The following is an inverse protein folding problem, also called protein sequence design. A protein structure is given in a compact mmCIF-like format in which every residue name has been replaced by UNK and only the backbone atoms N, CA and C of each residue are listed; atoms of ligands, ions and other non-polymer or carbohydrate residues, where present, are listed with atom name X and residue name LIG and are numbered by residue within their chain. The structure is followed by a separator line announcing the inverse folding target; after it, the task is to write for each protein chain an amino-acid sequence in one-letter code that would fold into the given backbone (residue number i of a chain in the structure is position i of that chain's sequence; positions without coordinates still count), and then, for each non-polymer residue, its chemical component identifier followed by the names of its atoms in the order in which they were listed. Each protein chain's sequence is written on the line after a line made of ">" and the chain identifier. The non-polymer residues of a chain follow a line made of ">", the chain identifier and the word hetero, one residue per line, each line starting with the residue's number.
data_IF_495283863290
#
_entry.id   IF_495283863290
#
_cell.length_a   1.000
_cell.length_b   1.000
_cell.length_c   1.000
_cell.angle_alpha   90.00
_cell.angle_beta   90.00
_cell.angle_gamma   90.00
#
_symmetry.space_group_name_H-M   'P 1'
#
loop_
_entity.id
_entity.type
_entity.pdbx_description
1 polymer ?
#
# COMPACT_ATOMS: atom_id res chain seq x y z
N UNK A 1 5.64 -4.27 3.94
CA UNK A 1 5.25 -5.16 2.87
C UNK A 1 4.95 -6.67 3.19
N UNK A 2 6.06 -7.49 3.73
CA UNK A 2 5.49 -8.73 4.30
C UNK A 2 4.35 -8.65 5.76
N UNK A 3 4.58 -7.94 6.50
CA UNK A 3 3.27 -7.87 6.89
C UNK A 3 1.58 -7.78 6.14
N UNK A 4 1.74 -6.52 5.41
CA UNK A 4 0.53 -6.35 4.74
C UNK A 4 0.55 -7.75 3.90
N UNK A 5 1.13 -8.32 3.25
CA UNK A 5 1.06 -9.50 2.56
C UNK A 5 0.14 -10.87 2.93
N UNK A 6 0.27 -10.86 4.70
CA UNK A 6 -0.27 -11.83 5.62
C UNK A 6 -1.39 -11.74 5.41
N UNK A 7 -1.93 -10.57 5.39
CA UNK A 7 -3.25 -9.96 5.60
C UNK A 7 -4.14 -10.44 4.04
N UNK A 8 -3.46 -10.38 3.49
CA UNK A 8 -4.03 -10.60 2.21
C UNK A 8 -4.32 -12.15 1.57
N UNK A 9 -5.39 -13.07 2.30
CA UNK A 9 -5.42 -14.02 2.50
C UNK A 9 -7.12 -14.67 1.57
N UNK A 10 -6.61 -14.94 0.72
CA UNK A 10 -7.96 -15.90 -0.36
C UNK A 10 -8.36 -16.60 0.07
N UNK A 11 -9.33 -17.00 1.18
CA UNK A 11 -9.50 -17.82 2.29
C UNK A 11 -11.23 -18.12 1.80
N UNK A 12 -11.55 -17.35 0.51
CA UNK A 12 -13.31 -17.31 1.00
C UNK A 12 -13.71 -17.84 -0.74
N UNK A 13 -13.46 -18.66 -1.04
CA UNK A 13 -13.62 -19.35 -2.58
C UNK A 13 -15.06 -20.18 -2.25
N UNK A 14 -15.45 -20.11 -3.33
CA UNK A 14 -16.92 -21.59 -3.37
C UNK A 14 -16.61 -22.63 -2.57
N UNK A 15 -15.03 -23.20 -3.25
CA UNK A 15 -14.96 -24.38 -2.51
C UNK A 15 -14.17 -24.41 -0.92
N UNK A 16 -13.79 -23.37 -0.31
CA UNK A 16 -13.56 -22.73 1.04
C UNK A 16 -14.65 -22.76 1.74
N UNK A 17 -15.85 -22.38 1.19
CA UNK A 17 -16.98 -22.49 1.99
C UNK A 17 -17.63 -23.27 2.12
N UNK A 18 -17.30 -24.66 0.79
CA UNK A 18 -18.43 -25.50 0.97
C UNK A 18 -17.57 -27.07 1.95
N UNK A 19 -16.13 -26.72 1.95
CA UNK A 19 -15.26 -27.58 2.40
C UNK A 19 -15.19 -26.92 4.06
N UNK A 20 -15.93 -25.97 4.65
CA UNK A 20 -16.07 -25.27 5.89
C UNK A 20 -17.66 -25.81 6.39
N UNK A 21 -18.88 -26.68 5.26
CA UNK A 21 -19.33 -27.11 5.69
C UNK A 21 -20.83 -26.43 5.17
N UNK A 22 -20.68 -25.48 4.05
CA UNK A 22 -21.60 -24.74 3.22
C UNK A 22 -21.93 -25.47 1.71
N UNK A 23 -22.75 -26.26 1.80
CA UNK A 23 -22.96 -27.47 0.70
C UNK A 23 -23.79 -26.69 -0.66
N UNK A 24 -24.15 -25.10 -0.19
CA UNK A 24 -24.73 -24.54 -1.01
C UNK A 24 -23.80 -23.60 -1.93
N UNK A 25 -22.70 -23.70 -1.71
CA UNK A 25 -21.37 -23.19 -2.08
C UNK A 25 -21.04 -23.19 -3.11
N UNK A 26 -20.67 -24.65 -3.41
CA UNK A 26 -19.97 -25.09 -4.60
C UNK A 26 -21.44 -25.54 -5.40
N UNK A 27 -21.32 -25.10 -7.03
CA UNK A 27 -22.17 -25.67 -7.87
C UNK A 27 -21.94 -27.26 -7.73
N UNK A 28 -23.36 -28.19 -8.14
CA UNK A 28 -22.98 -29.34 -8.69
C UNK A 28 -21.94 -29.49 -10.00
N UNK A 29 -21.99 -28.75 -10.57
CA UNK A 29 -20.74 -28.76 -11.84
C UNK A 29 -19.38 -28.86 -11.30
N UNK A 30 -19.11 -27.94 -10.85
CA UNK A 30 -17.90 -27.39 -9.56
C UNK A 30 -17.11 -28.80 -8.41
N UNK A 31 -18.36 -29.34 -8.15
CA UNK A 31 -17.87 -30.53 -7.23
C UNK A 31 -17.35 -31.57 -8.13
N UNK A 32 -18.52 -31.90 -9.36
CA UNK A 32 -18.11 -32.82 -10.12
C UNK A 32 -16.87 -32.63 -10.83
N UNK A 33 -16.40 -31.78 -11.23
CA UNK A 33 -14.70 -30.99 -11.20
C UNK A 33 -14.19 -31.38 -10.64
N UNK A 34 -14.59 -31.02 -9.13
CA UNK A 34 -13.51 -31.95 -7.78
C UNK A 34 -13.13 -32.83 -8.39
N UNK A 35 -13.95 -33.71 -8.24
CA UNK A 35 -13.65 -35.32 -8.38
C UNK A 35 -12.95 -35.27 -9.42
N UNK A 36 -13.22 -35.07 -10.39
CA UNK A 36 -12.62 -35.18 -11.52
C UNK A 36 -10.90 -34.91 -11.35
N UNK A 37 -11.05 -33.86 -10.91
CA UNK A 37 -9.40 -33.12 -10.59
C UNK A 37 -9.05 -34.27 -9.62
N UNK A 38 -9.33 -34.55 -8.78
CA UNK A 38 -9.14 -35.62 -7.68
C UNK A 38 -8.52 -37.14 -8.22
N UNK A 39 -9.41 -37.46 -9.32
CA UNK A 39 -9.49 -38.23 -9.99
C UNK A 39 -7.84 -38.77 -10.95
N UNK A 40 -7.23 -37.05 -11.11
CA UNK A 40 -6.40 -37.37 -12.02
C UNK A 40 -4.92 -36.55 -11.17
N UNK A 41 -3.91 -36.97 -11.97
CA UNK A 41 -1.98 -36.87 -12.03
C UNK A 41 -2.00 -35.25 -11.37
N UNK A 42 -2.95 -34.28 -11.51
CA UNK A 42 -2.88 -33.08 -11.34
C UNK A 42 -2.66 -32.55 -9.89
N UNK A 43 -3.76 -33.62 -8.93
CA UNK A 43 -3.76 -33.51 -7.38
C UNK A 43 -2.52 -33.82 -6.63
N UNK A 44 -1.62 -34.79 -7.64
CA UNK A 44 -0.25 -35.24 -6.75
C UNK A 44 0.47 -34.36 -6.27
N UNK A 45 0.50 -32.60 -7.12
CA UNK A 45 1.33 -31.55 -7.07
C UNK A 45 0.12 -30.56 -6.60
N UNK A 46 -0.85 -30.37 -6.86
CA UNK A 46 -1.94 -29.06 -6.72
C UNK A 46 -2.77 -29.89 -5.33
N UNK A 47 -1.95 -30.08 -4.32
CA UNK A 47 -2.66 -30.46 -3.43
C UNK A 47 -3.65 -29.63 -2.44
N UNK A 48 -4.80 -29.99 -2.20
CA UNK A 48 -5.38 -29.21 -1.42
C UNK A 48 -5.09 -29.01 0.35
N UNK A 49 -5.73 -27.68 1.19
CA UNK A 49 -6.20 -26.69 0.62
C UNK A 49 -5.52 -25.79 -0.47
N UNK A 50 -4.56 -25.89 -0.50
CA UNK A 50 -3.68 -24.40 -0.97
C UNK A 50 -3.29 -24.95 -2.20
N UNK A 51 -3.67 -26.02 -3.16
CA UNK A 51 -3.93 -26.64 -4.16
C UNK A 51 -2.18 -26.31 -4.80
N UNK A 52 -1.37 -27.07 -3.87
CA UNK A 52 0.14 -26.73 -4.00
C UNK A 52 0.80 -27.33 -2.84
N UNK A 53 1.61 -28.58 -3.19
CA UNK A 53 2.50 -29.32 -2.15
C UNK A 53 3.37 -28.41 -1.43
N UNK A 54 3.72 -27.40 -2.51
CA UNK A 54 5.36 -26.51 -2.29
C UNK A 54 6.45 -27.42 -2.91
N UNK A 55 6.35 -28.30 -2.95
CA UNK A 55 7.87 -29.12 -3.66
C UNK A 55 7.94 -28.34 -4.84
N UNK A 56 9.39 -28.55 -5.39
CA UNK A 56 9.63 -28.03 -6.71
C UNK A 56 9.84 -29.25 -7.77
N UNK A 57 9.17 -29.20 -9.07
CA UNK A 57 9.29 -30.25 -10.23
C UNK A 57 9.36 -29.41 -11.59
N UNK A 58 10.18 -30.42 -12.10
CA UNK A 58 10.09 -30.03 -13.44
C UNK A 58 9.26 -30.26 -14.64
N UNK A 59 8.15 -29.55 -14.86
CA UNK A 59 7.40 -29.64 -15.80
C UNK A 59 7.54 -29.53 -17.56
N UNK A 60 8.72 -29.18 -17.84
CA UNK A 60 9.00 -29.39 -19.15
C UNK A 60 8.59 -27.95 -20.20
N UNK A 61 8.57 -27.09 -19.32
CA UNK A 61 7.45 -25.56 -19.73
C UNK A 61 8.68 -24.95 -20.54
N UNK A 62 10.11 -25.15 -20.26
CA UNK A 62 11.05 -24.50 -20.35
C UNK A 62 12.67 -24.97 -20.55
N UNK A 63 13.44 -25.09 -21.62
CA UNK A 63 14.82 -26.23 -21.29
C UNK A 63 15.84 -25.55 -20.17
N UNK A 64 16.62 -26.45 -19.72
CA UNK A 64 17.18 -26.05 -18.38
C UNK A 64 18.17 -25.39 -18.49
N UNK A 65 18.98 -24.98 -19.89
CA UNK A 65 19.96 -24.18 -20.36
C UNK A 65 19.67 -23.33 -20.31
N UNK A 66 18.71 -22.37 -20.21
CA UNK A 66 17.98 -21.15 -20.54
C UNK A 66 17.49 -20.30 -18.96
N UNK A 67 17.26 -21.70 -18.11
CA UNK A 67 16.44 -21.19 -16.71
C UNK A 67 16.91 -22.94 -15.64
N UNK A 68 18.03 -22.72 -14.77
CA UNK A 68 17.78 -23.65 -14.15
C UNK A 68 17.03 -23.84 -12.41
N UNK A 69 16.51 -22.72 -12.78
CA UNK A 69 15.67 -22.03 -11.78
C UNK A 69 16.07 -22.72 -10.21
N UNK A 70 15.63 -24.00 -9.10
CA UNK A 70 16.04 -24.00 -7.85
C UNK A 70 17.60 -23.83 -7.90
N UNK A 71 18.60 -25.07 -9.10
CA UNK A 71 19.35 -25.42 -8.74
C UNK A 71 20.38 -24.13 -8.83
N UNK A 72 20.00 -22.91 -9.43
CA UNK A 72 20.65 -21.57 -9.31
C UNK A 72 20.56 -20.74 -7.83
N UNK A 73 19.80 -21.63 -6.99
CA UNK A 73 20.15 -21.14 -5.13
C UNK A 73 20.55 -22.31 -4.54
N UNK A 74 20.37 -23.35 -5.08
CA UNK A 74 21.15 -24.74 -4.02
C UNK A 74 22.53 -25.37 -4.68
N UNK A 75 22.56 -25.17 -5.87
CA UNK A 75 23.76 -25.72 -6.77
C UNK A 75 23.47 -26.91 -6.95
N UNK A 76 22.54 -28.14 -6.83
CA UNK A 76 22.02 -28.93 -7.11
C UNK A 76 21.71 -29.56 -8.66
N UNK A 77 22.68 -30.20 -8.90
CA UNK A 77 22.10 -30.96 -10.29
C UNK A 77 20.92 -31.26 -10.62
N UNK A 78 20.67 -32.22 -9.33
CA UNK A 78 19.16 -33.18 -9.63
C UNK A 78 18.22 -32.21 -9.65
N UNK A 79 17.95 -30.80 -9.02
CA UNK A 79 16.76 -29.46 -9.25
C UNK A 79 16.96 -29.16 -10.17
N UNK A 80 18.25 -29.08 -11.18
CA UNK A 80 18.23 -28.19 -12.71
C UNK A 80 16.56 -28.12 -13.19
N UNK A 81 16.06 -26.98 -13.70
CA UNK A 81 14.59 -27.10 -14.47
C UNK A 81 13.42 -26.90 -13.44
N UNK A 82 13.55 -27.00 -12.00
CA UNK A 82 12.58 -27.35 -10.87
C UNK A 82 12.16 -25.79 -10.64
N UNK A 83 11.36 -25.82 -10.66
CA UNK A 83 10.37 -24.34 -9.99
C UNK A 83 9.65 -24.98 -8.97
N UNK A 84 8.85 -24.04 -8.52
CA UNK A 84 7.89 -24.16 -6.78
C UNK A 84 6.36 -24.67 -7.70
N UNK A 85 5.61 -25.45 -7.01
CA UNK A 85 4.66 -25.47 -7.41
C UNK A 85 4.03 -24.49 -7.45
N UNK A 86 3.59 -23.57 -8.21
CA UNK A 86 2.04 -22.79 -8.15
C UNK A 86 0.89 -23.44 -7.35
N UNK A 87 -0.20 -22.40 -7.00
CA UNK A 87 -1.21 -22.99 -6.50
C UNK A 87 -1.98 -22.73 -7.18
N UNK A 88 -3.11 -23.30 -7.89
CA UNK A 88 -3.71 -23.33 -9.05
C UNK A 88 -5.38 -22.46 -8.50
N UNK A 89 -5.40 -21.88 -6.88
CA UNK A 89 -6.22 -20.87 -6.38
C UNK A 89 -5.93 -19.95 -7.20
N UNK A 90 -7.25 -19.07 -7.43
CA UNK A 90 -7.54 -17.70 -8.42
C UNK A 90 -7.04 -17.72 -9.85
N UNK A 91 -6.76 -19.09 -10.29
CA UNK A 91 -6.51 -19.33 -11.72
C UNK A 91 -7.19 -18.64 -12.49
N UNK A 92 -8.26 -18.66 -12.30
CA UNK A 92 -9.24 -18.20 -13.06
C UNK A 92 -9.52 -16.66 -13.41
N UNK A 93 -8.85 -15.71 -12.58
CA UNK A 93 -8.21 -14.57 -12.87
C UNK A 93 -7.07 -14.04 -13.17
N UNK A 94 -6.17 -15.07 -13.58
CA UNK A 94 -5.07 -15.04 -14.71
C UNK A 94 -4.70 -14.71 -15.70
N UNK A 95 -4.28 -14.38 -16.32
CA UNK A 95 -4.02 -13.69 -17.87
C UNK A 95 -2.86 -14.56 -18.41
N UNK A 96 -2.04 -14.90 -18.07
CA UNK A 96 -0.38 -15.62 -18.04
C UNK A 96 -0.02 -16.92 -17.31
N UNK A 97 -0.12 -17.85 -17.58
CA UNK A 97 0.46 -19.06 -16.75
C UNK A 97 1.94 -19.56 -17.11
N UNK A 98 2.27 -20.54 -15.96
CA UNK A 98 3.68 -20.98 -15.94
C UNK A 98 4.57 -20.63 -15.40
N UNK A 99 6.08 -20.31 -15.03
CA UNK A 99 6.88 -19.54 -14.82
C UNK A 99 7.62 -18.64 -16.01
N UNK A 100 7.43 -18.92 -17.24
CA UNK A 100 7.69 -17.93 -18.36
C UNK A 100 6.26 -17.03 -18.67
N UNK A 101 4.90 -17.69 -18.32
CA UNK A 101 4.25 -16.65 -18.78
C UNK A 101 3.71 -16.67 -20.10
N UNK A 102 4.22 -18.00 -20.47
CA UNK A 102 4.00 -17.78 -22.30
C UNK A 102 2.81 -18.94 -23.02
N UNK A 103 1.96 -19.42 -21.85
CA UNK A 103 0.50 -19.47 -21.90
C UNK A 103 -0.23 -18.76 -21.57
N UNK A 104 -1.52 -18.50 -22.56
CA UNK A 104 -2.39 -17.08 -21.94
C UNK A 104 -3.87 -17.80 -21.45
N UNK A 105 -3.82 -19.09 -21.77
CA UNK A 105 -5.34 -19.62 -21.28
C UNK A 105 -5.23 -20.49 -20.48
N UNK A 106 -6.31 -21.07 -19.76
CA UNK A 106 -6.08 -22.24 -19.16
C UNK A 106 -6.60 -23.53 -20.29
N UNK A 107 -7.14 -23.15 -20.97
CA UNK A 107 -7.00 -24.13 -22.26
C UNK A 107 -5.70 -24.97 -22.94
N UNK A 108 -4.71 -23.76 -22.77
CA UNK A 108 -3.11 -23.84 -23.45
C UNK A 108 -2.78 -24.47 -22.15
N UNK A 109 -2.73 -24.30 -21.27
CA UNK A 109 -2.49 -25.25 -20.25
C UNK A 109 -2.94 -26.66 -20.07
N UNK A 110 -4.20 -26.97 -20.21
CA UNK A 110 -4.33 -28.46 -20.50
C UNK A 110 -4.05 -29.21 -21.52
N UNK A 111 -4.09 -28.47 -22.47
CA UNK A 111 -3.38 -28.68 -24.29
C UNK A 111 -1.64 -29.21 -23.80
N UNK A 112 -1.37 -28.30 -23.21
CA UNK A 112 -0.04 -28.99 -22.79
C UNK A 112 0.59 -29.95 -22.08
N UNK A 113 -0.45 -30.31 -21.33
CA UNK A 113 -0.46 -31.33 -20.30
C UNK A 113 -0.81 -32.45 -21.19
N UNK A 114 -2.01 -32.58 -22.26
CA UNK A 114 -2.94 -33.25 -22.47
C UNK A 114 -1.82 -34.11 -24.12
N UNK A 115 -0.52 -33.09 -24.51
CA UNK A 115 0.04 -33.47 -25.66
C UNK A 115 1.82 -33.46 -25.34
N UNK A 116 1.89 -33.86 -24.20
CA UNK A 116 3.57 -34.25 -23.65
C UNK A 116 4.54 -33.38 -23.23
N UNK A 117 3.95 -32.16 -22.94
CA UNK A 117 4.40 -30.92 -22.23
C UNK A 117 5.08 -30.47 -23.57
N UNK A 118 4.67 -30.64 -24.87
CA UNK A 118 5.18 -29.65 -26.04
C UNK A 118 6.31 -30.32 -26.38
N UNK A 119 6.72 -32.12 -25.80
CA UNK A 119 8.27 -32.43 -26.29
C UNK A 119 8.71 -31.92 -27.82
N UNK A 120 9.63 -31.19 -27.74
CA UNK A 120 11.27 -32.09 -27.63
C UNK A 120 11.94 -30.95 -27.38
N UNK A 121 13.37 -31.00 -26.73
CA UNK A 121 14.15 -31.71 -26.66
C UNK A 121 13.59 -32.47 -25.00
N UNK A 122 13.76 -34.32 -24.93
CA UNK A 122 13.19 -34.60 -23.34
C UNK A 122 13.99 -34.29 -22.53
N UNK A 123 13.36 -33.63 -21.48
CA UNK A 123 14.03 -33.12 -19.97
C UNK A 123 14.55 -34.07 -19.54
N UNK A 124 15.19 -34.67 -19.52
CA UNK A 124 16.80 -35.52 -18.43
C UNK A 124 16.20 -35.45 -16.86
N UNK A 125 15.00 -34.70 -16.39
CA UNK A 125 14.49 -34.42 -15.07
C UNK A 125 13.14 -34.01 -14.66
N UNK A 126 12.68 -34.31 -16.06
CA UNK A 126 11.04 -34.67 -16.01
C UNK A 126 10.57 -34.65 -14.52
N UNK A 127 9.70 -34.39 -14.28
CA UNK A 127 8.70 -35.32 -12.88
C UNK A 127 8.10 -36.57 -13.65
N UNK A 128 8.31 -37.71 -12.85
CA UNK A 128 7.55 -39.30 -13.20
C UNK A 128 6.27 -39.29 -13.31
N UNK A 129 5.31 -38.08 -12.45
CA UNK A 129 4.30 -38.21 -12.43
C UNK A 129 4.02 -37.82 -14.26
N UNK A 130 4.59 -36.97 -15.01
CA UNK A 130 4.27 -36.26 -16.11
C UNK A 130 4.78 -37.16 -17.51
N UNK A 131 5.36 -38.50 -17.19
CA UNK A 131 5.90 -39.42 -17.73
C UNK A 131 4.71 -39.89 -19.24
N UNK A 132 2.98 -40.00 -18.41
CA UNK A 132 2.29 -40.24 -19.06
C UNK A 132 1.57 -39.03 -19.11
N UNK A 133 0.48 -38.46 -20.68
CA UNK A 133 -0.16 -37.61 -20.75
C UNK A 133 -1.34 -37.34 -19.82
N UNK A 134 -1.36 -36.29 -19.52
CA UNK A 134 -3.03 -36.36 -18.45
C UNK A 134 -3.94 -35.84 -19.42
N UNK A 135 -5.10 -36.54 -19.83
CA UNK A 135 -6.03 -36.28 -20.46
C UNK A 135 -7.44 -36.64 -20.16
N UNK A 136 -8.00 -35.62 -20.21
CA UNK A 136 -9.57 -35.67 -20.10
C UNK A 136 -10.55 -35.80 -21.38
N UNK A 137 -11.96 -36.54 -20.75
CA UNK A 137 -12.56 -36.64 -21.75
C UNK A 137 -13.45 -34.62 -22.35
N UNK A 138 -13.64 -34.79 -23.58
CA UNK A 138 -14.12 -33.13 -23.29
C UNK A 138 -14.99 -32.60 -22.26
N UNK A 139 -15.96 -33.12 -21.84
CA UNK A 139 -17.19 -32.84 -20.77
C UNK A 139 -16.31 -32.87 -19.33
N UNK A 140 -15.07 -34.29 -19.54
CA UNK A 140 -14.90 -34.06 -17.71
C UNK A 140 -13.75 -32.81 -17.71
N UNK A 141 -13.43 -32.72 -18.45
CA UNK A 141 -12.41 -31.33 -18.96
C UNK A 141 -12.91 -30.51 -18.58
N UNK A 142 -14.16 -29.61 -19.18
CA UNK A 142 -15.26 -28.57 -18.65
C UNK A 142 -14.97 -28.40 -17.31
N UNK A 143 -15.68 -29.89 -16.96
CA UNK A 143 -15.81 -29.57 -15.47
C UNK A 143 -14.78 -29.18 -14.40
N UNK A 144 -13.59 -29.51 -14.63
CA UNK A 144 -12.67 -29.19 -13.74
C UNK A 144 -11.94 -28.28 -14.12
N UNK A 145 -12.04 -27.31 -15.50
CA UNK A 145 -11.91 -26.04 -15.82
C UNK A 145 -12.79 -25.57 -14.98
N UNK A 146 -14.31 -25.94 -15.23
CA UNK A 146 -15.17 -24.97 -14.19
C UNK A 146 -15.07 -24.70 -12.71
N UNK A 147 -14.57 -26.07 -12.31
CA UNK A 147 -13.85 -26.31 -10.86
C UNK A 147 -12.18 -25.11 -10.49
N UNK A 148 -11.68 -24.86 -11.47
CA UNK A 148 -10.46 -24.04 -11.01
C UNK A 148 -10.47 -22.79 -11.33
N UNK A 149 -11.56 -22.78 -12.36
CA UNK A 149 -11.57 -21.09 -12.47
C UNK A 149 -13.14 -20.40 -11.87
N UNK A 150 -14.43 -21.37 -11.47
CA UNK A 150 -15.20 -20.83 -10.38
C UNK A 150 -14.74 -21.60 -9.12
N UNK A 151 -14.89 -22.38 -8.82
CA UNK A 151 -14.58 -23.02 -7.61
C UNK A 151 -13.63 -22.64 -6.70
N UNK A 152 -12.17 -21.75 -7.37
CA UNK A 152 -11.32 -21.80 -6.83
C UNK A 152 -10.86 -20.39 -6.70
N UNK A 153 -11.52 -19.50 -7.17
CA UNK A 153 -11.37 -18.17 -7.31
C UNK A 153 -12.36 -17.25 -6.03
N UNK A 154 -11.17 -16.42 -5.13
CA UNK A 154 -11.96 -15.70 -4.16
C UNK A 154 -12.56 -14.69 -4.66
N UNK A 155 -14.30 -14.28 -4.64
CA UNK A 155 -14.83 -13.21 -5.51
C UNK A 155 -14.47 -11.92 -4.75
N UNK A 156 -13.76 -12.18 -3.30
CA UNK A 156 -13.45 -10.78 -2.54
C UNK A 156 -12.27 -10.21 -3.83
N UNK A 157 -11.44 -11.26 -4.11
CA UNK A 157 -9.92 -10.53 -5.07
C UNK A 157 -10.40 -10.55 -5.75
N UNK A 158 -11.22 -11.28 -6.92
CA UNK A 158 -11.64 -11.28 -7.83
C UNK A 158 -12.32 -9.66 -8.17
N UNK A 159 -13.30 -9.32 -7.29
CA UNK A 159 -13.63 -8.30 -7.23
C UNK A 159 -13.24 -6.62 -6.94
N UNK A 160 -11.60 -7.21 -6.08
CA UNK A 160 -11.23 -6.22 -5.40
C UNK A 160 -11.60 -5.56 -4.10
N UNK A 161 -12.13 -6.42 -3.82
CA UNK A 161 -13.18 -6.15 -2.54
C UNK A 161 -11.85 -6.30 -1.09
N UNK A 162 -12.12 -5.89 -0.05
CA UNK A 162 -11.40 -5.78 1.38
C UNK A 162 -11.13 -7.24 1.83
N UNK A 163 -10.01 -7.76 2.05
CA UNK A 163 -8.85 -7.01 1.83
C UNK A 163 -8.10 -6.67 0.86
N UNK A 164 -8.73 -6.95 -0.06
CA UNK A 164 -8.22 -6.90 -1.55
C UNK A 164 -8.03 -5.73 -2.46
N UNK A 165 -8.49 -4.91 -2.10
CA UNK A 165 -8.87 -3.46 -2.15
C UNK A 165 -7.61 -2.75 -1.79
N UNK A 166 -7.80 -2.08 -3.36
CA UNK A 166 -6.11 -1.47 -3.77
C UNK A 166 -6.03 -0.01 -3.38
N UNK A 167 -5.08 -0.01 -2.17
CA UNK A 167 -4.52 0.85 -1.48
C UNK A 167 -4.84 2.45 -1.86
N UNK A 168 -5.63 3.56 -1.61
CA UNK A 168 -5.35 4.63 -2.00
C UNK A 168 -3.88 5.36 -1.70
N UNK A 169 -3.42 5.71 -3.06
CA UNK A 169 -2.30 6.19 -2.86
C UNK A 169 -1.99 7.69 -2.38
N UNK A 170 -0.79 7.89 -1.59
CA UNK A 170 -0.69 9.30 -1.50
C UNK A 170 -0.88 10.50 -2.25
N UNK A 171 -0.68 10.06 -3.35
CA UNK A 171 -0.99 10.57 -4.66
C UNK A 171 -2.28 11.25 -5.09
N UNK A 172 -3.51 10.29 -4.63
CA UNK A 172 -4.61 9.86 -5.36
C UNK A 172 -5.33 10.71 -4.19
N UNK A 173 -4.74 11.11 -3.12
CA UNK A 173 -5.35 11.99 -2.06
C UNK A 173 -5.52 13.55 -1.98
N UNK A 174 -6.40 14.02 -2.36
CA UNK A 174 -6.35 15.16 -2.54
C UNK A 174 -6.20 16.03 -1.36
N UNK A 175 -5.21 15.70 -0.67
CA UNK A 175 -4.63 16.71 0.48
C UNK A 175 -4.14 17.60 -0.39
N UNK A 176 -4.31 19.14 -0.48
CA UNK A 176 -3.20 19.89 -0.50
C UNK A 176 -1.72 20.22 0.25
N UNK A 177 -0.88 19.49 -0.44
CA UNK A 177 0.47 20.32 0.07
C UNK A 177 0.16 21.90 -0.36
N UNK A 178 0.64 22.89 0.92
CA UNK A 178 1.14 23.93 0.62
C UNK A 178 1.12 24.32 -0.67
N UNK A 179 0.20 25.31 -1.33
CA UNK A 179 0.16 26.26 -2.61
C UNK A 179 1.12 26.94 -2.96
N UNK A 180 2.62 26.46 -4.08
CA UNK A 180 3.26 27.86 -3.94
C UNK A 180 3.16 29.26 -4.74
N UNK A 181 2.90 30.29 -3.92
CA UNK A 181 2.36 31.59 -4.86
C UNK A 181 3.71 32.38 -5.43
N UNK A 182 3.24 32.89 -6.26
CA UNK A 182 4.43 34.10 -6.40
C UNK A 182 5.02 35.27 -5.51
N UNK A 183 5.97 35.91 -5.26
CA UNK A 183 5.99 36.94 -4.59
C UNK A 183 7.77 36.63 -4.13
N UNK A 184 8.62 36.01 -5.48
CA UNK A 184 10.56 36.05 -4.83
C UNK A 184 10.81 37.39 -5.19
N UNK A 185 12.08 37.87 -4.42
CA UNK A 185 12.69 38.71 -4.91
C UNK A 185 14.09 38.55 -4.97
N UNK A 186 14.89 39.26 -6.11
CA UNK A 186 15.71 38.63 -5.82
C UNK A 186 16.93 39.20 -5.55
N UNK A 187 18.07 38.09 -4.92
CA UNK A 187 19.32 39.00 -4.13
C UNK A 187 20.34 39.21 -4.92
N UNK A 188 21.80 38.60 -4.01
CA UNK A 188 23.23 38.50 -4.78
C UNK A 188 23.01 37.71 -6.29
N UNK A 189 23.66 38.29 -7.10
CA UNK A 189 23.76 37.74 -8.69
C UNK A 189 22.13 37.35 -9.38
N UNK A 190 20.82 38.11 -8.84
CA UNK A 190 20.10 38.20 -9.54
C UNK A 190 19.20 37.07 -9.20
N UNK A 191 19.52 35.72 -8.27
CA UNK A 191 18.70 34.87 -7.88
C UNK A 191 17.83 35.02 -6.91
N UNK A 192 16.59 34.14 -6.87
CA UNK A 192 15.75 34.56 -6.61
C UNK A 192 15.44 32.84 -5.82
N UNK A 193 15.60 32.90 -4.53
CA UNK A 193 14.84 31.71 -3.42
C UNK A 193 14.32 31.24 -3.90
N UNK A 194 13.87 29.30 -3.74
CA UNK A 194 12.61 28.50 -4.05
C UNK A 194 12.18 28.34 -2.68
N UNK A 195 10.72 28.85 -2.56
CA UNK A 195 10.40 27.45 -1.54
C UNK A 195 10.24 25.89 -1.77
N UNK A 196 10.45 25.29 -0.71
CA UNK A 196 9.88 24.20 -0.88
C UNK A 196 9.16 23.76 0.28
N UNK A 197 7.73 23.16 -0.70
CA UNK A 197 6.50 23.11 0.48
C UNK A 197 5.66 22.02 0.20
N UNK A 198 6.76 21.16 0.32
CA UNK A 198 5.52 19.58 -0.20
C UNK A 198 5.53 18.85 0.90
N UNK A 199 5.34 19.10 2.31
CA UNK A 199 4.88 18.50 3.51
C UNK A 199 3.47 19.01 3.64
N UNK A 200 2.63 17.88 3.53
CA UNK A 200 1.04 17.76 4.12
C UNK A 200 1.14 18.51 5.11
N UNK A 201 -0.29 19.64 5.33
CA UNK A 201 0.03 20.38 6.73
C UNK A 201 -0.97 19.61 7.39
N UNK A 202 -0.90 18.28 7.83
CA UNK A 202 -1.39 17.76 9.10
C UNK A 202 -1.54 18.05 10.36
N UNK A 203 -2.98 17.93 10.54
CA UNK A 203 -2.76 18.58 11.94
C UNK A 203 -2.50 17.58 12.95
N UNK A 204 -1.44 18.02 14.15
CA UNK A 204 -0.73 16.66 15.23
C UNK A 204 0.58 16.37 14.02
N UNK A 205 0.81 16.88 13.26
CA UNK A 205 1.98 16.49 12.51
C UNK A 205 3.06 17.55 13.36
N UNK A 206 4.01 17.20 14.29
CA UNK A 206 5.36 17.64 15.03
C UNK A 206 6.10 18.04 14.05
N UNK A 207 6.60 17.69 12.49
CA UNK A 207 7.62 17.93 11.95
C UNK A 207 7.09 18.80 10.78
N UNK A 208 5.82 19.49 11.16
CA UNK A 208 5.57 20.37 9.46
C UNK A 208 6.63 21.53 9.47
N UNK A 209 7.04 21.34 8.20
CA UNK A 209 8.06 22.02 7.95
C UNK A 209 8.28 22.44 6.26
N UNK A 210 8.66 23.78 6.54
CA UNK A 210 9.09 24.17 5.02
C UNK A 210 10.67 24.39 4.59
N UNK A 211 11.04 24.41 3.73
CA UNK A 211 12.54 24.16 3.03
C UNK A 211 12.39 25.20 2.19
N UNK A 212 13.75 25.63 2.10
CA UNK A 212 13.96 27.16 0.60
C UNK A 212 16.16 26.40 0.27
N UNK A 213 15.76 26.51 -1.11
CA UNK A 213 17.01 26.68 -2.23
C UNK A 213 17.33 27.07 -2.84
N UNK A 214 18.36 27.42 -3.74
CA UNK A 214 18.71 28.18 -4.22
C UNK A 214 18.51 29.78 -3.66
N UNK A 215 19.08 29.69 -2.48
CA UNK A 215 19.54 30.91 -1.48
C UNK A 215 20.80 31.46 -1.84
N UNK A 216 21.37 32.26 -0.77
CA UNK A 216 22.78 32.86 -0.57
C UNK A 216 22.94 32.02 0.52
N UNK A 217 23.96 31.25 0.41
CA UNK A 217 24.96 30.11 1.42
C UNK A 217 25.50 31.22 2.13
N UNK A 218 25.52 30.30 3.86
CA UNK A 218 25.92 30.95 4.85
C UNK A 218 25.07 32.20 5.38
N UNK A 219 24.10 32.96 4.63
CA UNK A 219 23.22 33.94 5.10
C UNK A 219 22.20 33.54 6.39
N UNK A 220 21.94 34.48 7.28
CA UNK A 220 21.28 34.32 8.02
C UNK A 220 19.65 34.95 7.46
N UNK A 221 18.89 33.57 7.55
CA UNK A 221 17.39 33.85 6.61
C UNK A 221 16.28 33.33 8.04
N UNK A 222 15.04 33.70 7.78
CA UNK A 222 14.09 34.11 8.38
C UNK A 222 12.68 33.17 7.85
N UNK A 223 11.67 32.92 8.21
CA UNK A 223 10.09 32.32 7.88
C UNK A 223 9.50 33.45 8.37
N UNK A 224 8.65 34.58 8.03
CA UNK A 224 7.82 35.33 7.79
C UNK A 224 6.29 34.24 7.94
N UNK A 225 5.78 34.13 8.96
CA UNK A 225 3.91 34.09 8.90
C UNK A 225 3.19 34.28 9.18
N UNK A 226 2.11 34.52 8.27
CA UNK A 226 0.84 35.82 8.72
C UNK A 226 -0.53 35.06 8.44
N UNK A 227 -1.52 34.91 9.11
CA UNK A 227 -3.06 34.76 8.66
C UNK A 227 -3.41 35.77 7.59
N UNK A 228 -3.53 37.03 7.51
CA UNK A 228 -3.45 37.77 6.32
C UNK A 228 -2.97 37.91 5.22
N UNK A 229 -3.85 37.36 3.98
CA UNK A 229 -3.59 37.39 2.81
C UNK A 229 -1.98 37.99 2.55
N UNK A 230 -1.06 37.83 1.62
CA UNK A 230 0.19 38.80 1.36
C UNK A 230 -0.54 39.69 0.52
N UNK A 231 0.60 41.10 0.72
CA UNK A 231 -0.31 42.23 0.14
C UNK A 231 1.53 42.71 -1.20
N UNK A 232 1.60 43.06 -1.97
CA UNK A 232 2.56 43.08 -2.88
C UNK A 232 4.03 42.57 -3.30
N UNK A 233 3.06 40.90 -3.29
CA UNK A 233 4.25 39.68 -3.29
C UNK A 233 5.48 39.70 -1.44
N UNK A 234 4.51 40.05 -0.39
CA UNK A 234 5.21 40.24 0.40
C UNK A 234 4.25 39.73 1.65
N UNK A 235 5.02 38.30 2.52
CA UNK A 235 4.10 37.71 3.82
C UNK A 235 4.01 39.10 4.81
N UNK A 236 3.49 39.24 5.61
CA UNK A 236 3.49 39.73 7.11
C UNK A 236 3.93 39.65 7.73
N UNK A 237 4.83 39.85 8.94
CA UNK A 237 5.70 39.32 10.04
C UNK A 237 4.85 38.95 11.41
N UNK A 238 3.71 38.68 11.70
CA UNK A 238 2.99 38.45 12.47
C UNK A 238 3.88 37.79 13.42
N UNK A 239 4.07 37.14 12.62
CA UNK A 239 4.99 35.56 13.63
C UNK A 239 6.34 35.54 12.45
N UNK A 240 7.60 35.79 13.21
CA UNK A 240 8.97 35.38 12.53
C UNK A 240 9.89 34.48 12.51
N UNK A 241 10.27 33.34 12.53
CA UNK A 241 10.84 32.41 13.17
C UNK A 241 12.17 32.45 12.49
N UNK A 242 13.11 31.82 13.31
CA UNK A 242 14.75 32.25 13.15
C UNK A 242 15.28 32.95 14.05
N UNK A 243 16.77 33.53 13.54
CA UNK A 243 17.18 32.67 12.46
C UNK A 243 18.16 31.82 12.46
N UNK A 244 18.22 31.33 11.14
CA UNK A 244 19.16 30.33 10.84
C UNK A 244 19.89 30.09 10.06
N UNK A 245 21.67 29.84 10.06
CA UNK A 245 22.20 29.88 9.03
C UNK A 245 21.82 29.62 7.81
N UNK A 246 21.89 29.71 6.59
CA UNK A 246 21.93 28.55 5.50
C UNK A 246 22.84 27.92 4.70
N UNK A 247 22.68 26.68 5.06
CA UNK A 247 24.05 25.69 4.04
C UNK A 247 24.51 26.48 2.71
N UNK A 248 25.47 26.15 2.68
CA UNK A 248 25.85 25.96 1.13
C UNK A 248 27.17 27.48 1.47
N UNK A 249 27.57 28.09 0.46
CA UNK A 249 28.83 28.41 0.12
C UNK A 249 28.66 30.01 -0.94
N UNK A 250 27.79 29.55 -1.89
CA UNK A 250 27.73 30.84 -3.40
C UNK A 250 26.52 31.84 -3.56
N UNK A 251 26.34 32.16 -3.98
CA UNK A 251 24.73 32.98 -4.20
C UNK A 251 23.82 32.00 -4.59
N UNK A 252 23.59 30.88 -5.02
CA UNK A 252 22.93 30.03 -5.20
C UNK A 252 22.54 28.58 -4.67
N UNK A 253 23.65 28.35 -3.64
CA UNK A 253 23.66 26.96 -3.03
C UNK A 253 23.13 27.34 -1.81
N UNK A 254 22.30 28.32 -1.60
CA UNK A 254 22.07 28.18 0.12
C UNK A 254 20.68 27.23 0.31
N UNK A 255 20.95 26.70 1.22
CA UNK A 255 19.57 26.21 1.56
C UNK A 255 19.58 25.86 2.84
N UNK A 256 18.13 25.59 3.38
CA UNK A 256 17.77 25.31 4.82
C UNK A 256 16.11 24.78 5.02
N UNK A 257 15.97 25.22 6.06
CA UNK A 257 14.66 24.42 6.86
C UNK A 257 14.13 24.72 7.96
N UNK A 258 12.81 25.03 7.91
CA UNK A 258 12.27 26.03 8.99
C UNK A 258 10.83 24.85 9.43
N UNK A 259 11.02 24.12 10.72
CA UNK A 259 9.87 23.60 11.56
C UNK A 259 9.08 24.81 11.55
N UNK A 260 7.74 24.05 11.78
CA UNK A 260 6.90 24.54 12.38
C UNK A 260 5.20 23.68 12.75
N UNK A 261 5.62 23.32 14.44
CA UNK A 261 4.79 22.01 14.62
C UNK A 261 3.10 22.46 14.38
N UNK A 262 2.50 21.71 13.83
CA UNK A 262 0.99 22.05 13.38
C UNK A 262 0.02 21.28 14.70
N UNK A 263 0.18 21.95 15.95
CA UNK A 263 -0.47 21.35 17.31
C UNK A 263 -1.72 21.58 17.52
N UNK A 264 -1.89 22.68 17.02
CA UNK A 264 -3.52 23.60 17.44
C UNK A 264 -4.28 23.37 16.38
N UNK A 265 -5.44 22.35 17.01
CA UNK A 265 -6.67 22.22 16.63
C UNK A 265 -7.16 23.33 16.08
N UNK A 266 -7.56 24.10 16.03
CA UNK A 266 -7.90 25.13 15.63
C UNK A 266 -7.89 25.91 14.16
N UNK A 267 -6.46 25.07 14.31
CA UNK A 267 -5.79 25.81 12.40
C UNK A 267 -6.93 25.21 11.41
N UNK A 268 -7.68 24.16 11.64
CA UNK A 268 -8.72 23.43 10.83
C UNK A 268 -8.67 23.96 9.90
N UNK A 269 -9.02 23.92 8.60
CA UNK A 269 -8.99 24.91 7.43
C UNK A 269 -8.74 26.56 7.22
N UNK A 270 -7.99 26.64 8.15
CA UNK A 270 -7.70 28.01 8.73
C UNK A 270 -6.33 28.22 7.67
N UNK A 271 -6.51 29.05 6.40
CA UNK A 271 -5.17 29.47 5.51
C UNK A 271 -4.53 30.27 6.01
N UNK A 272 -2.58 30.22 6.54
CA UNK A 272 -1.48 31.71 6.91
C UNK A 272 -0.77 31.19 5.83
N UNK A 273 -0.17 31.54 5.49
CA UNK A 273 0.82 32.42 4.54
C UNK A 273 2.80 32.30 5.01
N UNK A 274 3.41 31.63 4.13
CA UNK A 274 4.71 31.41 4.82
C UNK A 274 5.43 31.70 4.27
N UNK A 275 6.64 32.71 4.07
CA UNK A 275 8.02 33.11 3.04
C UNK A 275 9.16 33.26 3.75
N UNK A 276 10.28 32.83 2.68
CA UNK A 276 11.68 32.97 3.48
C UNK A 276 12.27 34.19 3.29
N UNK A 277 12.74 34.93 4.10
CA UNK A 277 13.58 36.10 3.92
C UNK A 277 15.24 35.90 4.52
N UNK A 278 15.82 35.99 3.87
CA UNK A 278 17.29 35.60 3.45
C UNK A 278 18.06 37.04 3.75
N UNK A 279 18.58 37.38 4.16
CA UNK A 279 19.84 38.42 4.57
C UNK A 279 20.63 38.52 3.40
N UNK A 280 20.46 39.74 2.88
CA UNK A 280 21.19 39.74 1.64
C UNK A 280 21.95 41.49 1.23
N UNK A 281 22.92 42.01 1.37
CA UNK A 281 22.84 43.49 1.43
C UNK A 281 22.66 43.72 0.16
N UNK A 282 22.70 42.81 -0.83
CA UNK A 282 22.88 43.78 -2.17
C UNK A 282 21.27 43.19 -3.02
N UNK A 283 20.15 42.62 -1.90
CA UNK A 283 18.89 42.49 -2.17
C UNK A 283 18.20 43.65 -2.35
N UNK A 284 17.13 44.29 -3.00
CA UNK A 284 16.20 45.66 -2.53
C UNK A 284 15.65 45.56 -1.05
N UNK A 285 15.86 46.38 -0.17
CA UNK A 285 15.58 46.37 1.39
C UNK A 285 16.34 45.36 2.10
N UNK A 286 17.09 44.74 1.87
CA UNK A 286 18.20 43.89 2.63
C UNK A 286 18.01 42.82 2.41
N UNK A 287 16.93 42.24 1.95
CA UNK A 287 16.43 40.38 1.80
C UNK A 287 16.19 40.77 0.53
N UNK A 288 17.30 38.99 0.17
CA UNK A 288 15.88 38.37 -1.20
C UNK A 288 14.71 37.54 -0.56
N UNK A 289 13.90 37.62 -0.79
CA UNK A 289 12.43 36.52 -0.82
C UNK A 289 12.67 35.59 -1.62
N UNK A 290 11.61 34.63 -0.65
CA UNK A 290 11.42 33.45 -1.85
C UNK A 290 10.09 33.45 -2.37
N UNK A 291 9.08 32.60 -3.28
CA UNK A 291 7.61 32.72 -2.78
C UNK A 291 7.45 32.25 -2.12
N UNK A 292 5.70 32.74 -2.07
CA UNK A 292 4.94 32.41 -0.64
C UNK A 292 4.19 31.04 -0.58
N UNK A 293 4.31 30.56 0.63
CA UNK A 293 3.77 28.75 0.89
C UNK A 293 2.37 29.46 1.15
N UNK A 294 1.22 29.15 0.57
CA UNK A 294 -0.18 29.12 1.37
C UNK A 294 -0.34 28.35 1.79
N UNK A 295 -0.57 27.73 2.89
CA UNK A 295 -0.90 26.54 4.17
C UNK A 295 -2.22 26.52 4.33
N UNK A 296 -2.73 25.55 4.15
CA UNK A 296 -4.47 25.13 4.57
C UNK A 296 -4.15 23.98 4.99
N UNK A 297 -4.14 23.71 7.08
CA UNK A 297 -3.93 22.48 7.70
C UNK A 297 -5.22 22.23 7.62
N UNK A 298 -5.38 20.92 7.53
CA UNK A 298 -6.40 19.91 7.70
C UNK A 298 -6.05 18.72 8.60
N UNK A 299 -7.10 18.07 9.17
CA UNK A 299 -7.30 16.67 9.90
C UNK A 299 -7.11 15.80 9.17
N UNK A 300 -6.43 14.73 9.23
CA UNK A 300 -6.66 13.59 8.45
C UNK A 300 -7.65 12.48 9.19
N UNK A 301 -8.20 11.72 8.32
CA UNK A 301 -8.55 10.45 8.59
C UNK A 301 -8.64 9.68 10.05
N UNK A 302 -7.43 10.00 10.59
CA UNK A 302 -7.10 8.85 11.53
C UNK A 302 -6.40 9.85 13.03
N UNK A 303 -6.57 10.97 12.80
CA UNK A 303 -6.55 11.88 13.58
C UNK A 303 -7.42 13.16 13.22
N UNK A 304 -8.75 12.76 14.01
CA UNK A 304 -9.75 13.75 14.02
C UNK A 304 -9.44 15.20 15.05
N UNK A 305 -8.97 16.00 14.30
CA UNK A 305 -9.64 17.48 14.92
C UNK A 305 -11.12 17.79 14.96
N UNK A 306 -11.83 17.18 14.58
CA UNK A 306 -13.47 17.68 14.85
C UNK A 306 -13.49 16.68 16.18
N UNK A 307 -14.82 17.31 17.09
CA UNK A 307 -15.34 16.60 17.95
C UNK A 307 -15.66 15.43 17.37
N UNK A 308 -15.42 14.57 17.16
CA UNK A 308 -16.02 13.09 16.76
C UNK A 308 -15.66 12.40 17.74
N UNK A 309 -16.58 11.33 18.37
CA UNK A 309 -16.73 10.88 19.77
C UNK A 309 -15.97 9.65 19.02
N UNK A 310 -14.44 9.96 19.68
CA UNK A 310 -13.73 8.66 19.46
C UNK A 310 -14.30 7.22 19.87
N UNK A 311 -15.07 7.45 20.78
CA UNK A 311 -15.55 6.18 21.55
C UNK A 311 -16.73 5.83 20.81
N UNK A 312 -17.11 6.62 19.69
CA UNK A 312 -18.36 5.76 18.80
C UNK A 312 -17.49 5.08 17.35
N UNK A 313 -17.31 4.06 18.01
CA UNK A 313 -15.89 2.93 16.96
C UNK A 313 -17.62 2.20 15.92
N UNK A 314 -19.04 2.10 16.59
CA UNK A 314 -19.69 1.55 15.94
C UNK A 314 -19.79 2.78 14.56
N UNK A 315 -19.52 3.93 14.35
CA UNK A 315 -19.92 5.05 13.63
C UNK A 315 -21.37 5.60 13.52
N UNK A 316 -22.56 5.28 14.54
CA UNK A 316 -23.48 5.26 14.64
C UNK A 316 -24.20 6.65 14.93
N UNK A 317 -23.76 7.28 15.73
CA UNK A 317 -23.77 8.24 16.70
C UNK A 317 -24.05 8.00 17.97
N UNK A 318 -24.09 7.13 18.38
CA UNK A 318 -24.66 6.78 19.89
C UNK A 318 -23.31 5.82 20.28
N UNK A 319 -23.40 5.92 21.87
CA UNK A 319 -22.71 5.42 22.51
C UNK A 319 -23.22 4.59 23.27
N UNK A 320 -22.76 3.07 23.05
CA UNK A 320 -23.47 2.19 23.69
C UNK A 320 -22.77 0.74 23.71
N UNK A 321 -23.54 -0.48 23.81
CA UNK A 321 -22.51 -1.66 23.79
C UNK A 321 -21.95 -2.30 22.64
N UNK A 322 -22.42 -1.60 21.25
CA UNK A 322 -22.19 -2.02 20.12
C UNK A 322 -20.58 -1.57 20.20
N UNK A 323 -20.16 -0.10 19.99
CA UNK A 323 -18.84 0.70 19.91
C UNK A 323 -17.96 -0.37 21.29
N UNK A 324 -18.40 -0.38 22.66
CA UNK A 324 -17.52 -1.69 22.97
C UNK A 324 -17.37 -3.01 23.14
N UNK A 325 -18.17 -3.49 22.01
CA UNK A 325 -18.10 -4.58 21.39
C UNK A 325 -16.88 -4.95 20.03
N UNK A 326 -16.54 -3.04 19.24
CA UNK A 326 -16.10 -3.01 18.44
C UNK A 326 -14.56 -3.07 18.92
N UNK A 327 -14.54 -2.38 20.10
CA UNK A 327 -13.55 -1.94 20.80
C UNK A 327 -12.56 -3.02 21.13
N UNK A 328 -13.31 -4.21 21.92
CA UNK A 328 -12.76 -5.24 22.79
C UNK A 328 -12.14 -6.44 21.52
N UNK A 329 -13.01 -6.48 20.23
CA UNK A 329 -12.80 -7.02 18.92
C UNK A 329 -11.47 -6.75 18.41
N UNK A 330 -11.26 -5.20 18.49
CA UNK A 330 -10.18 -4.56 18.01
C UNK A 330 -9.20 -5.03 19.17
N UNK A 331 -9.08 -4.70 19.96
CA UNK A 331 -8.37 -4.94 20.99
C UNK A 331 -7.42 -6.42 21.10
N UNK A 332 -8.75 -7.12 21.14
CA UNK A 332 -7.89 -8.93 21.04
C UNK A 332 -7.33 -9.21 19.70
N UNK A 333 -7.75 -8.19 18.65
CA UNK A 333 -6.68 -8.40 17.32
C UNK A 333 -5.86 -7.54 17.23
N UNK A 334 -5.45 -6.87 18.24
CA UNK A 334 -4.04 -5.74 17.65
C UNK A 334 -4.47 -4.80 16.67
N UNK A 335 -5.12 -4.42 16.43
CA UNK A 335 -6.08 -3.55 15.68
C UNK A 335 -5.72 -1.47 16.02
N UNK A 336 -5.23 -1.24 15.02
CA UNK A 336 -4.95 0.03 15.16
C UNK A 336 -5.94 0.67 15.63
N UNK A 337 -7.50 0.04 15.64
CA UNK A 337 -8.70 0.72 16.27
C UNK A 337 -8.33 0.96 17.75
N UNK A 338 -8.11 0.08 18.27
CA UNK A 338 -7.98 -0.04 19.53
C UNK A 338 -6.53 0.44 20.68
N UNK A 339 -5.91 0.95 19.57
CA UNK A 339 -4.49 2.05 19.75
C UNK A 339 -5.33 3.61 20.47
N UNK A 340 -5.86 2.97 21.59
CA UNK A 340 -6.40 4.75 21.61
C UNK A 340 -5.28 5.69 22.24
N UNK A 341 -4.16 5.43 22.80
CA UNK A 341 -3.09 6.62 23.42
C UNK A 341 -2.32 6.97 22.04
N UNK A 342 -2.38 5.90 20.91
CA UNK A 342 -1.72 6.05 19.64
C UNK A 342 -0.14 5.65 19.69
N UNK A 343 0.35 4.85 20.85
CA UNK A 343 2.24 4.71 21.33
C UNK A 343 2.62 3.58 19.82
N UNK A 344 1.15 2.52 19.29
CA UNK A 344 1.31 1.50 18.63
C UNK A 344 1.81 0.12 19.98
N UNK A 345 1.15 0.36 21.08
CA UNK A 345 1.51 -0.59 21.90
C UNK A 345 -0.11 -1.48 22.79
N UNK A 346 -0.82 -1.93 22.29
CA UNK A 346 -2.11 -2.63 22.99
C UNK A 346 -1.94 -3.15 24.25
N UNK A 347 -2.07 -2.07 25.18
CA UNK A 347 -2.06 -2.79 26.72
C UNK A 347 -3.01 -1.65 27.46
N UNK A 348 -3.23 -1.54 29.00
CA UNK A 348 -4.00 -1.20 29.78
C UNK A 348 -4.27 0.13 29.69
N UNK A 349 -3.61 1.24 28.66
CA UNK A 349 -3.94 2.56 28.91
C UNK A 349 -4.40 2.98 27.57
N UNK A 350 -4.40 2.38 26.63
CA UNK A 350 -5.70 1.91 25.40
C UNK A 350 -7.02 2.20 26.48
N UNK A 351 -7.39 0.58 26.94
CA UNK A 351 -8.81 0.07 27.66
C UNK A 351 -9.18 1.65 28.91
N UNK A 352 -7.61 2.12 28.97
CA UNK A 352 -7.90 3.44 30.09
C UNK A 352 -8.52 4.50 29.40
N UNK A 353 -7.81 4.21 28.38
CA UNK A 353 -8.10 6.16 27.67
C UNK A 353 -9.83 5.59 26.34
N UNK A 354 -10.17 4.39 25.92
CA UNK A 354 -11.20 4.27 25.84
C UNK A 354 -12.19 4.21 26.44
N UNK A 355 -12.27 3.71 27.73
CA UNK A 355 -13.18 3.86 28.95
C UNK A 355 -13.27 5.61 29.37
N UNK A 356 -12.40 6.10 29.30
CA UNK A 356 -12.69 7.79 29.52
C UNK A 356 -13.14 8.46 28.38
N UNK A 357 -13.07 8.35 27.32
CA UNK A 357 -13.45 8.88 26.25
C UNK A 357 -15.24 8.52 26.07
N UNK A 358 -15.85 7.47 26.61
CA UNK A 358 -16.76 6.42 26.39
C UNK A 358 -17.43 7.13 27.45
N UNK A 359 -16.63 6.87 29.02
CA UNK A 359 -17.48 7.89 30.20
C UNK A 359 -17.95 9.36 29.97
N UNK A 360 -16.62 10.16 28.97
CA UNK A 360 -16.74 11.71 28.65
C UNK A 360 -18.40 12.01 28.06
N UNK A 361 -18.38 10.94 27.16
CA UNK A 361 -19.96 11.20 25.95
C UNK A 361 -19.07 11.70 24.82
N UNK A 362 -20.35 11.58 23.50
CA UNK A 362 -19.85 12.56 22.45
C UNK A 362 -20.39 14.21 23.09
N UNK A 363 -19.51 14.71 22.44
CA UNK A 363 -20.15 16.56 21.93
C UNK A 363 -21.43 16.84 21.46
#
# INVERSE_FOLDING_TARGET
>A
MANYQRTLMPDQSPWDLWNAGDDDAITPDQLAGYMRYRESTCVDCHVPPMFTNFDFNVDGVRPVIEDRGRADITGANPERGAFKMGTVRNAGIRDRFMHTGGLETLDDVFDFYAHRNGQQPVFDNLDFRLFSPIVFSPEDEALVKEFIVGALTDPRLANEEYPFDRPKLYSEQATPNPMVLPGGAAGTGGYVPEIIAVVPPNIGNSEFKIGVDFALGGAQAWVAVSSSPPSDGKVAQDTLLGPIVLNGMSASEGYGTMFYPLDDTSMDGETFYMQWLIADPNATGGFARSGIAQVTPFCSMIASCSNECIADLSGDGVLDFFDLSVFIDAYNNEDVLADFDGNGVFNYFDVSAFVNAFAAGCP
#
